data_IF_558313242387
#
_entry.id   IF_558313242387
#
_cell.length_a   1.000
_cell.length_b   1.000
_cell.length_c   1.000
_cell.angle_alpha   90.00
_cell.angle_beta   90.00
_cell.angle_gamma   90.00
#
_symmetry.space_group_name_H-M   'P 1'
#
loop_
_entity.id
_entity.type
_entity.pdbx_description
1 polymer ?
#
# COMPACT_ATOMS: atom_id res chain seq x y z
N UNK A 1 22.55 -62.89 31.45
CA UNK A 1 21.07 -62.63 31.66
C UNK A 1 20.60 -60.98 32.62
N UNK A 2 21.90 -60.87 33.29
CA UNK A 2 21.83 -60.11 33.93
C UNK A 2 22.01 -58.34 33.12
N UNK A 3 22.50 -58.30 32.31
CA UNK A 3 22.80 -57.29 31.68
C UNK A 3 21.42 -56.30 30.77
N UNK A 4 20.24 -57.17 30.82
CA UNK A 4 18.94 -56.44 30.28
C UNK A 4 18.10 -55.71 31.34
N UNK A 5 18.91 -56.32 33.16
CA UNK A 5 18.44 -56.07 33.82
C UNK A 5 18.55 -54.39 34.46
N UNK A 6 20.01 -54.37 34.07
CA UNK A 6 21.15 -53.54 34.26
C UNK A 6 20.56 -51.90 33.35
N UNK A 7 20.64 -52.64 32.41
CA UNK A 7 20.15 -51.60 30.80
C UNK A 7 18.45 -51.31 30.97
N UNK A 8 17.83 -51.53 31.46
CA UNK A 8 16.44 -51.54 31.58
C UNK A 8 16.46 -50.55 32.90
N UNK A 9 17.13 -50.38 34.21
CA UNK A 9 17.21 -49.51 35.35
C UNK A 9 18.13 -48.40 34.47
N UNK A 10 19.06 -48.28 33.70
CA UNK A 10 19.11 -46.96 33.55
C UNK A 10 18.41 -46.10 32.41
N UNK A 11 18.14 -46.67 32.10
CA UNK A 11 16.97 -45.89 31.01
C UNK A 11 16.05 -45.70 31.63
N UNK A 12 15.26 -46.35 32.90
CA UNK A 12 14.64 -45.73 33.74
C UNK A 12 14.93 -44.85 35.10
N UNK A 13 16.35 -43.87 34.88
CA UNK A 13 17.17 -43.27 35.57
C UNK A 13 17.13 -42.41 34.83
N UNK A 14 17.26 -42.71 33.38
CA UNK A 14 17.82 -41.27 32.49
C UNK A 14 16.34 -40.69 32.60
N UNK A 15 14.80 -41.31 32.29
CA UNK A 15 14.02 -40.68 31.99
C UNK A 15 13.55 -40.39 33.45
N UNK A 16 13.60 -40.62 34.67
CA UNK A 16 13.27 -40.15 35.71
C UNK A 16 14.19 -38.65 36.16
N UNK A 17 14.76 -38.53 35.94
CA UNK A 17 16.19 -37.36 35.43
C UNK A 17 15.81 -36.28 34.63
N UNK A 18 15.33 -36.70 33.86
CA UNK A 18 14.77 -35.92 32.74
C UNK A 18 13.70 -35.21 32.85
N UNK A 19 12.52 -36.35 34.10
CA UNK A 19 11.47 -35.68 34.21
C UNK A 19 11.51 -34.61 35.76
N UNK A 20 12.53 -35.31 36.06
CA UNK A 20 12.91 -34.15 37.47
C UNK A 20 13.61 -33.04 37.04
N UNK A 21 14.60 -32.98 36.05
CA UNK A 21 15.16 -31.71 34.78
C UNK A 21 13.73 -30.92 34.54
N UNK A 22 12.90 -31.79 34.20
CA UNK A 22 11.48 -30.70 33.45
C UNK A 22 10.80 -30.18 34.95
N UNK A 23 10.59 -30.69 35.65
CA UNK A 23 9.99 -30.37 36.82
C UNK A 23 10.01 -29.71 37.40
N UNK A 24 11.52 -29.64 37.61
CA UNK A 24 12.59 -28.31 38.17
C UNK A 24 12.44 -27.08 37.15
N UNK A 25 12.24 -27.24 35.35
CA UNK A 25 12.51 -26.02 35.04
C UNK A 25 10.86 -25.47 34.89
N UNK A 26 9.57 -25.90 35.15
CA UNK A 26 8.67 -25.94 35.29
C UNK A 26 8.50 -24.63 36.59
N UNK A 27 8.66 -25.55 38.07
CA UNK A 27 9.08 -24.87 39.00
C UNK A 27 9.80 -23.55 39.47
N UNK A 28 10.65 -23.40 38.55
CA UNK A 28 12.10 -22.27 38.77
C UNK A 28 12.37 -21.73 37.18
N UNK A 29 11.50 -21.98 36.61
CA UNK A 29 11.87 -21.31 34.97
C UNK A 29 13.24 -21.86 34.84
N UNK A 30 13.70 -20.78 33.52
CA UNK A 30 15.24 -20.79 33.15
C UNK A 30 15.86 -20.04 34.52
N UNK A 31 16.99 -21.34 34.44
CA UNK A 31 17.93 -21.09 35.81
C UNK A 31 19.10 -20.42 34.53
N UNK A 32 18.87 -19.23 34.05
CA UNK A 32 20.17 -18.33 34.03
C UNK A 32 21.27 -18.19 34.99
N UNK A 33 22.20 -19.12 35.26
CA UNK A 33 23.20 -18.76 36.53
C UNK A 33 23.45 -17.77 37.54
N UNK A 34 22.80 -16.95 37.42
CA UNK A 34 22.79 -15.85 38.48
C UNK A 34 21.88 -15.17 39.39
N UNK A 35 20.91 -16.39 39.64
CA UNK A 35 19.72 -16.23 40.64
C UNK A 35 20.00 -17.04 41.94
N UNK A 36 21.02 -15.93 43.00
CA UNK A 36 21.03 -16.63 44.45
C UNK A 36 19.99 -17.93 45.18
N UNK A 37 20.52 -18.83 45.36
CA UNK A 37 19.90 -20.30 45.86
C UNK A 37 19.59 -20.47 47.34
N UNK A 38 20.31 -19.32 48.39
CA UNK A 38 19.54 -19.19 49.36
C UNK A 38 18.44 -18.53 49.99
N UNK A 39 17.73 -17.30 49.57
CA UNK A 39 16.54 -16.87 50.30
C UNK A 39 15.75 -16.82 48.46
N UNK A 40 14.99 -17.60 47.73
CA UNK A 40 14.30 -17.87 47.64
C UNK A 40 12.84 -18.17 48.50
N UNK A 41 11.91 -17.08 48.46
CA UNK A 41 10.55 -17.69 49.43
C UNK A 41 9.58 -18.89 48.53
N UNK A 42 9.34 -19.52 48.97
CA UNK A 42 8.50 -20.79 48.94
C UNK A 42 7.79 -20.79 47.84
N UNK A 43 7.64 -21.73 46.30
CA UNK A 43 6.74 -21.84 45.82
C UNK A 43 5.31 -21.08 46.27
N UNK A 44 4.70 -21.94 47.46
CA UNK A 44 3.26 -21.56 48.30
C UNK A 44 3.79 -20.38 48.52
N UNK A 45 4.50 -18.99 48.92
CA UNK A 45 4.81 -17.88 49.38
C UNK A 45 4.36 -17.24 48.23
N UNK A 46 5.31 -18.12 47.50
CA UNK A 46 4.97 -17.15 45.72
C UNK A 46 3.34 -17.01 45.11
N UNK A 47 2.93 -18.36 44.92
CA UNK A 47 1.50 -18.01 44.57
C UNK A 47 1.23 -17.30 45.75
N UNK A 48 0.86 -17.50 47.09
CA UNK A 48 0.00 -16.38 47.78
C UNK A 48 0.13 -15.37 47.50
N UNK A 49 1.54 -14.96 47.45
CA UNK A 49 1.58 -13.02 47.07
C UNK A 49 1.26 -13.08 45.56
N UNK A 50 1.00 -13.77 44.37
CA UNK A 50 0.18 -13.87 43.58
C UNK A 50 -1.33 -13.96 43.80
N UNK A 51 -1.87 -14.54 44.64
CA UNK A 51 -2.88 -14.80 45.13
C UNK A 51 -3.64 -13.71 45.45
N UNK A 52 -3.02 -12.98 46.47
CA UNK A 52 -3.26 -11.68 47.15
C UNK A 52 -3.29 -10.52 46.14
N UNK A 53 -2.41 -10.42 44.92
CA UNK A 53 -1.92 -9.49 44.23
C UNK A 53 -3.41 -9.34 43.09
N UNK A 54 -3.74 -10.59 42.71
CA UNK A 54 -4.93 -11.07 41.73
C UNK A 54 -6.23 -10.29 42.99
N UNK A 55 -6.50 -11.12 44.06
CA UNK A 55 -7.20 -10.15 44.63
C UNK A 55 -7.53 -9.01 45.19
N UNK A 56 -6.44 -8.38 45.00
CA UNK A 56 -6.34 -6.63 45.19
C UNK A 56 -6.47 -6.11 43.29
N UNK A 57 -6.17 -6.85 42.73
CA UNK A 57 -6.78 -6.24 41.33
C UNK A 57 -8.50 -6.55 41.30
N UNK A 58 -8.24 -7.62 41.47
CA UNK A 58 -9.99 -8.17 40.72
C UNK A 58 -11.07 -6.83 42.10
N UNK A 59 -10.44 -6.77 43.43
CA UNK A 59 -11.47 -5.61 44.50
C UNK A 59 -11.37 -4.35 43.61
N UNK A 60 -9.85 -4.01 43.22
CA UNK A 60 -10.35 -2.96 42.49
C UNK A 60 -10.52 -2.43 40.50
N UNK A 61 -10.94 -3.56 40.05
CA UNK A 61 -11.15 -3.38 38.81
C UNK A 61 -12.88 -4.44 38.42
N UNK A 62 -13.95 -3.85 37.98
CA UNK A 62 -14.88 -4.40 37.72
C UNK A 62 -14.83 -5.77 36.22
N UNK A 63 -13.80 -5.10 35.28
CA UNK A 63 -13.71 -6.26 34.11
C UNK A 63 -12.78 -7.04 34.49
N UNK A 64 -11.80 -6.94 35.68
CA UNK A 64 -11.24 -8.51 36.34
C UNK A 64 -12.14 -9.44 36.90
N UNK A 65 -13.26 -9.24 37.47
CA UNK A 65 -14.43 -9.87 37.92
C UNK A 65 -15.22 -10.20 37.18
N UNK A 66 -15.59 -9.24 36.28
CA UNK A 66 -16.82 -9.91 35.16
C UNK A 66 -16.18 -11.12 34.16
N UNK A 67 -14.40 -10.95 34.31
CA UNK A 67 -13.76 -11.62 33.76
C UNK A 67 -14.23 -13.09 34.26
N UNK A 68 -13.93 -12.82 35.75
CA UNK A 68 -13.96 -14.32 36.47
C UNK A 68 -14.94 -14.92 36.65
N UNK A 69 -16.42 -14.03 36.63
CA UNK A 69 -17.81 -14.46 36.08
C UNK A 69 -17.88 -15.35 34.86
N UNK A 70 -17.48 -14.96 33.77
CA UNK A 70 -17.09 -15.03 32.96
C UNK A 70 -16.77 -16.34 32.84
N UNK A 71 -15.59 -17.06 33.31
CA UNK A 71 -14.53 -18.24 32.89
C UNK A 71 -15.74 -18.96 34.25
N UNK A 72 -16.26 -18.45 35.34
CA UNK A 72 -16.69 -19.76 36.03
C UNK A 72 -18.43 -20.21 34.74
N UNK A 73 -18.97 -19.00 34.51
CA UNK A 73 -20.03 -19.24 33.42
C UNK A 73 -19.68 -20.21 32.31
N UNK A 74 -18.24 -19.85 32.15
CA UNK A 74 -18.20 -20.68 30.67
C UNK A 74 -16.67 -20.90 31.09
N UNK A 75 -16.49 -22.28 31.41
CA UNK A 75 -14.91 -22.68 31.34
C UNK A 75 -14.54 -23.20 30.02
N UNK A 76 -15.70 -23.62 29.45
CA UNK A 76 -14.99 -23.97 27.85
C UNK A 76 -14.62 -22.92 27.10
N UNK A 77 -15.12 -21.81 27.11
CA UNK A 77 -14.44 -21.02 26.41
C UNK A 77 -12.53 -20.37 26.66
N UNK A 78 -12.02 -21.14 27.78
CA UNK A 78 -10.96 -20.52 28.55
C UNK A 78 -10.00 -21.78 28.48
N UNK A 79 -11.13 -22.98 28.38
CA UNK A 79 -10.04 -24.46 28.30
C UNK A 79 -10.99 -24.93 26.65
N UNK A 80 -9.38 -24.75 25.56
CA UNK A 80 -9.64 -25.68 24.66
C UNK A 80 -9.74 -27.22 25.27
N UNK A 81 -11.08 -27.80 24.55
CA UNK A 81 -10.70 -29.06 25.55
C UNK A 81 -9.67 -29.82 24.23
N UNK A 82 -9.27 -31.08 24.65
CA UNK A 82 -8.26 -32.17 23.89
C UNK A 82 -8.64 -32.19 22.83
N UNK A 83 -7.42 -32.08 21.64
CA UNK A 83 -7.65 -31.90 20.53
C UNK A 83 -8.60 -33.56 19.60
N UNK A 84 -8.95 -34.11 20.80
CA UNK A 84 -9.27 -35.89 19.89
C UNK A 84 -11.32 -35.38 19.80
N UNK A 85 -12.07 -34.70 20.17
CA UNK A 85 -13.20 -34.56 20.39
C UNK A 85 -13.73 -33.01 19.23
N UNK A 86 -14.29 -33.45 18.66
CA UNK A 86 -14.39 -32.40 17.73
C UNK A 86 -15.49 -31.54 18.42
N UNK A 87 -15.42 -29.55 18.64
CA UNK A 87 -16.20 -29.27 19.13
C UNK A 87 -17.83 -29.66 18.90
N UNK A 88 -18.76 -30.30 19.33
CA UNK A 88 -20.14 -30.50 19.23
C UNK A 88 -21.11 -29.74 19.89
N UNK A 89 -21.02 -27.91 19.47
CA UNK A 89 -21.55 -26.87 19.92
C UNK A 89 -22.54 -26.56 18.76
N UNK A 90 -22.68 -27.52 17.53
CA UNK A 90 -23.71 -27.57 16.86
C UNK A 90 -24.68 -28.93 16.69
N UNK A 91 -26.09 -28.94 16.23
CA UNK A 91 -26.50 -30.11 15.91
C UNK A 91 -26.99 -30.40 14.87
N UNK A 92 -26.72 -31.81 14.21
CA UNK A 92 -26.42 -32.17 13.10
C UNK A 92 -27.00 -31.30 11.99
N UNK A 93 -28.49 -31.25 12.15
CA UNK A 93 -29.48 -30.06 11.72
C UNK A 93 -28.74 -29.09 10.84
N UNK A 94 -28.46 -28.10 12.42
CA UNK A 94 -27.97 -26.97 11.91
C UNK A 94 -26.49 -26.81 11.75
N UNK A 95 -25.82 -28.04 11.34
CA UNK A 95 -24.39 -28.19 10.77
C UNK A 95 -24.68 -27.75 8.73
N UNK A 96 -25.92 -29.37 8.47
CA UNK A 96 -26.51 -29.59 7.39
C UNK A 96 -27.22 -28.18 6.85
N UNK A 97 -28.11 -27.35 7.79
CA UNK A 97 -28.74 -25.71 7.13
C UNK A 97 -27.56 -25.05 6.86
N UNK A 98 -26.16 -25.24 7.77
CA UNK A 98 -25.03 -24.02 6.93
C UNK A 98 -24.44 -24.14 5.72
N UNK A 99 -23.98 -26.27 5.69
CA UNK A 99 -23.62 -26.36 4.31
C UNK A 99 -24.13 -26.23 3.19
N UNK A 100 -25.68 -25.99 3.62
CA UNK A 100 -26.51 -26.04 2.42
C UNK A 100 -27.34 -24.32 1.84
N UNK A 101 -26.78 -23.78 3.13
CA UNK A 101 -26.51 -22.04 2.76
C UNK A 101 -25.62 -21.57 2.01
N UNK A 102 -24.41 -22.21 2.41
CA UNK A 102 -23.07 -21.91 1.81
C UNK A 102 -23.24 -22.88 0.05
N UNK A 103 -23.92 -23.82 0.03
CA UNK A 103 -23.62 -24.70 -1.02
C UNK A 103 -23.78 -23.74 -2.46
N UNK A 104 -23.71 -22.79 -2.86
CA UNK A 104 -23.63 -22.33 -4.04
C UNK A 104 -22.34 -21.38 -3.95
N UNK A 105 -21.90 -21.18 -3.09
CA UNK A 105 -20.33 -20.62 -2.89
C UNK A 105 -19.24 -21.63 -2.49
N UNK A 106 -19.51 -22.49 -2.52
CA UNK A 106 -18.52 -23.84 -2.85
C UNK A 106 -18.02 -23.80 -4.47
N UNK A 107 -19.05 -23.85 -5.38
CA UNK A 107 -18.40 -23.89 -6.87
C UNK A 107 -18.00 -22.46 -7.37
N UNK A 108 -18.31 -21.63 -6.85
CA UNK A 108 -17.32 -20.26 -7.49
C UNK A 108 -15.97 -20.30 -6.57
N UNK A 109 -16.10 -20.52 -5.38
CA UNK A 109 -14.50 -20.14 -4.91
C UNK A 109 -13.72 -21.20 -5.54
N UNK A 110 -13.98 -22.80 -5.99
CA UNK A 110 -13.45 -23.50 -6.26
C UNK A 110 -13.13 -23.01 -8.71
N UNK A 111 -13.92 -22.42 -8.64
CA UNK A 111 -13.61 -21.69 -9.79
C UNK A 111 -12.91 -20.65 -9.92
N UNK A 112 -12.80 -19.70 -9.14
CA UNK A 112 -11.93 -19.03 -9.31
C UNK A 112 -10.64 -19.07 -8.66
N UNK A 113 -10.57 -20.54 -7.56
CA UNK A 113 -9.09 -20.50 -6.84
C UNK A 113 -8.55 -21.51 -8.47
N UNK A 114 -9.42 -22.06 -8.79
CA UNK A 114 -8.73 -23.20 -10.40
C UNK A 114 -7.82 -22.03 -10.91
N UNK A 115 -8.96 -20.88 -11.31
CA UNK A 115 -8.61 -19.99 -12.27
C UNK A 115 -7.36 -18.89 -11.58
N UNK A 116 -7.19 -19.10 -10.38
CA UNK A 116 -5.75 -17.94 -9.71
C UNK A 116 -4.59 -19.36 -9.97
N UNK A 117 -4.89 -20.45 -10.10
CA UNK A 117 -3.75 -21.60 -10.19
C UNK A 117 -3.36 -21.50 -11.37
N UNK A 118 -4.28 -21.11 -12.62
CA UNK A 118 -4.14 -21.01 -14.21
C UNK A 118 -3.50 -19.57 -14.47
N UNK A 119 -3.52 -19.02 -13.43
CA UNK A 119 -2.53 -17.76 -13.45
C UNK A 119 -1.03 -17.92 -13.61
N UNK A 120 -0.07 -18.37 -14.48
CA UNK A 120 1.39 -17.98 -14.22
C UNK A 120 1.71 -17.25 -13.52
N UNK A 121 2.37 -16.81 -12.31
CA UNK A 121 2.96 -16.29 -11.15
C UNK A 121 4.42 -16.04 -12.18
N UNK A 122 4.10 -14.62 -12.36
CA UNK A 122 5.07 -13.85 -13.57
C UNK A 122 6.35 -14.07 -12.95
N UNK A 123 7.54 -14.72 -13.57
CA UNK A 123 8.96 -15.14 -13.24
C UNK A 123 9.25 -13.61 -12.35
N UNK A 124 9.89 -14.34 -11.07
CA UNK A 124 10.30 -13.11 -10.24
C UNK A 124 11.79 -12.47 -10.96
N UNK A 125 12.71 -12.79 -11.79
CA UNK A 125 13.44 -12.16 -12.56
C UNK A 125 12.86 -11.03 -13.29
N UNK A 126 11.65 -11.78 -14.16
CA UNK A 126 10.98 -9.99 -15.14
C UNK A 126 10.36 -9.33 -13.99
N UNK A 127 10.01 -9.68 -13.08
CA UNK A 127 9.61 -8.45 -11.90
C UNK A 127 10.86 -7.67 -11.03
N UNK A 128 11.43 -8.00 -11.03
CA UNK A 128 12.98 -7.74 -10.50
C UNK A 128 13.49 -6.81 -11.36
N UNK A 129 13.72 -7.21 -12.75
CA UNK A 129 14.27 -6.41 -13.42
C UNK A 129 13.17 -5.07 -14.14
N UNK A 130 11.85 -5.10 -13.89
CA UNK A 130 11.08 -3.67 -14.05
C UNK A 130 11.27 -3.15 -12.65
N UNK A 131 11.71 -3.86 -11.13
CA UNK A 131 11.60 -2.98 -9.63
C UNK A 131 13.20 -2.40 -10.63
N UNK A 132 14.48 -2.95 -11.00
CA UNK A 132 15.73 -2.32 -11.23
C UNK A 132 15.48 -1.05 -12.05
N UNK A 133 14.48 -1.33 -13.52
CA UNK A 133 14.40 -0.21 -14.28
C UNK A 133 13.44 1.14 -13.80
N UNK A 134 13.22 1.48 -12.41
CA UNK A 134 12.52 2.32 -12.02
C UNK A 134 13.00 3.76 -11.57
N UNK A 135 14.44 3.56 -11.11
CA UNK A 135 15.12 5.02 -11.16
C UNK A 135 15.31 5.38 -12.30
N UNK A 136 15.59 4.73 -13.49
CA UNK A 136 16.21 5.08 -15.04
C UNK A 136 15.20 6.52 -14.83
N UNK A 137 13.77 5.51 -15.64
CA UNK A 137 12.53 5.94 -15.41
C UNK A 137 12.36 7.52 -14.80
N UNK A 138 12.42 7.45 -13.45
CA UNK A 138 12.34 8.67 -12.55
C UNK A 138 13.39 9.65 -13.06
N UNK A 139 14.92 9.91 -13.50
CA UNK A 139 15.57 10.37 -14.13
C UNK A 139 15.26 10.58 -15.40
N UNK A 140 14.78 10.09 -16.47
CA UNK A 140 14.16 10.87 -17.86
C UNK A 140 12.57 11.29 -17.58
N UNK A 141 12.17 11.02 -16.55
CA UNK A 141 10.86 12.29 -16.19
C UNK A 141 11.35 13.33 -15.80
N UNK A 142 12.34 13.42 -14.56
CA UNK A 142 13.27 14.64 -14.70
C UNK A 142 13.51 15.24 -15.43
N UNK A 143 14.41 14.80 -16.65
CA UNK A 143 14.71 15.12 -17.63
C UNK A 143 14.26 15.94 -18.61
N UNK A 144 12.70 15.19 -18.69
CA UNK A 144 11.57 15.25 -19.74
C UNK A 144 10.60 16.91 -18.85
N UNK A 145 10.74 17.33 -17.35
CA UNK A 145 10.45 17.77 -16.90
C UNK A 145 11.08 18.92 -17.28
N UNK A 146 12.33 18.84 -17.35
CA UNK A 146 13.49 19.96 -17.48
C UNK A 146 13.20 20.82 -19.08
N UNK A 147 13.00 19.43 -19.87
CA UNK A 147 12.62 20.15 -21.18
C UNK A 147 11.19 20.87 -21.47
N UNK A 148 10.12 20.16 -21.21
CA UNK A 148 9.29 20.93 -20.84
C UNK A 148 9.24 22.51 -20.71
N UNK A 149 10.07 22.62 -19.79
CA UNK A 149 10.41 23.69 -19.40
C UNK A 149 11.07 24.76 -20.16
N UNK A 150 11.86 24.33 -20.91
CA UNK A 150 12.74 24.70 -22.24
C UNK A 150 12.22 25.19 -22.88
N UNK A 151 11.44 24.44 -23.68
CA UNK A 151 10.50 24.20 -24.72
C UNK A 151 9.61 25.59 -24.54
N UNK A 152 9.08 25.59 -23.40
CA UNK A 152 7.78 26.59 -22.84
C UNK A 152 8.35 27.70 -22.77
N UNK A 153 9.56 27.94 -22.62
CA UNK A 153 10.25 29.60 -22.76
C UNK A 153 10.90 29.81 -24.35
N UNK A 154 11.50 28.82 -24.93
CA UNK A 154 11.40 28.77 -26.31
C UNK A 154 10.08 29.53 -26.91
N UNK A 155 9.10 28.66 -27.04
CA UNK A 155 7.81 29.30 -27.62
C UNK A 155 7.39 30.60 -27.29
N UNK A 156 7.30 30.90 -26.22
CA UNK A 156 7.34 32.44 -25.57
C UNK A 156 7.96 33.09 -26.15
N UNK A 157 9.51 33.38 -25.99
CA UNK A 157 10.47 33.59 -26.81
C UNK A 157 10.24 33.65 -28.66
N UNK A 158 10.01 32.85 -29.13
CA UNK A 158 9.57 32.88 -30.27
C UNK A 158 8.26 33.58 -30.96
N UNK A 159 7.10 33.15 -30.16
CA UNK A 159 6.20 34.16 -30.59
C UNK A 159 6.32 35.99 -29.80
N UNK A 160 6.95 36.09 -29.07
CA UNK A 160 7.09 37.52 -29.00
C UNK A 160 7.88 38.30 -30.40
N UNK A 161 8.96 37.23 -30.36
CA UNK A 161 10.07 37.77 -31.84
C UNK A 161 8.63 37.91 -33.06
N UNK A 162 8.21 36.54 -32.96
CA UNK A 162 6.94 36.67 -34.69
C UNK A 162 5.96 37.54 -34.72
N UNK A 163 5.82 38.18 -33.36
CA UNK A 163 4.71 38.97 -33.05
C UNK A 163 5.34 40.78 -33.32
N UNK A 164 6.34 40.58 -32.96
CA UNK A 164 7.49 42.40 -33.43
C UNK A 164 7.33 42.15 -34.93
N UNK A 165 7.86 40.90 -35.56
CA UNK A 165 8.41 41.04 -36.70
C UNK A 165 7.12 41.40 -37.79
N UNK A 166 6.21 41.03 -37.26
CA UNK A 166 4.47 40.80 -37.80
C UNK A 166 4.26 41.96 -37.78
N UNK A 167 3.91 42.93 -36.26
CA UNK A 167 3.61 44.17 -36.51
C UNK A 167 4.25 45.26 -36.87
N UNK A 168 5.53 45.24 -36.85
CA UNK A 168 6.70 46.51 -37.38
C UNK A 168 6.91 45.78 -38.51
N UNK A 169 7.34 45.03 -39.09
CA UNK A 169 7.70 44.40 -40.81
C UNK A 169 6.93 44.50 -41.45
N UNK A 170 5.84 43.78 -40.98
CA UNK A 170 4.64 43.54 -41.97
C UNK A 170 3.83 44.43 -42.41
N UNK A 171 2.95 44.70 -40.70
CA UNK A 171 2.21 45.64 -41.02
C UNK A 171 2.23 47.17 -41.79
N UNK A 172 3.40 47.68 -40.58
CA UNK A 172 3.88 49.10 -40.90
C UNK A 172 4.21 49.12 -42.00
N UNK A 173 4.74 48.22 -42.64
CA UNK A 173 5.28 48.39 -44.76
C UNK A 173 3.81 48.33 -45.13
N UNK A 174 2.88 47.54 -45.41
CA UNK A 174 1.63 47.37 -45.26
C UNK A 174 0.80 48.48 -45.59
N UNK A 175 0.87 49.06 -44.11
CA UNK A 175 0.33 51.00 -44.13
C UNK A 175 0.90 51.84 -44.61
N UNK A 176 2.09 51.58 -44.90
CA UNK A 176 3.10 52.49 -46.33
C UNK A 176 2.87 52.56 -47.55
N UNK A 177 2.50 50.96 -47.82
CA UNK A 177 2.35 50.62 -49.00
C UNK A 177 0.86 51.49 -49.31
N UNK A 178 -0.21 50.94 -48.65
CA UNK A 178 -1.34 51.40 -48.67
C UNK A 178 -1.40 52.73 -48.51
N UNK A 179 -0.88 53.67 -48.53
CA UNK A 179 -0.72 54.92 -47.99
C UNK A 179 0.08 55.57 -49.44
N UNK A 180 0.87 55.01 -49.99
CA UNK A 180 1.48 55.36 -51.44
C UNK A 180 -0.06 55.10 -52.63
N UNK A 181 -0.15 54.05 -52.00
CA UNK A 181 -1.27 53.83 -53.15
C UNK A 181 -2.18 54.46 -52.83
N UNK A 182 -2.93 54.99 -52.06
CA UNK A 182 -3.97 56.14 -51.97
C UNK A 182 -3.06 57.59 -52.38
N UNK A 183 -1.81 57.75 -52.08
CA UNK A 183 -1.38 58.95 -52.81
C UNK A 183 -1.52 59.24 -54.10
N UNK A 184 -0.83 57.81 -54.87
CA UNK A 184 -1.17 57.87 -56.39
C UNK A 184 -2.72 57.90 -56.92
N UNK A 185 -3.84 57.25 -56.64
CA UNK A 185 -5.25 57.17 -56.81
C UNK A 185 -5.57 58.65 -56.42
N UNK A 186 -5.64 59.14 -55.45
CA UNK A 186 -5.11 61.13 -56.06
C UNK A 186 -4.88 61.62 -56.81
N UNK A 187 -3.50 61.51 -57.54
CA UNK A 187 -2.99 62.22 -58.23
C UNK A 187 -3.51 61.84 -59.64
N UNK A 188 -3.91 60.26 -59.61
CA UNK A 188 -4.20 59.55 -61.20
C UNK A 188 -5.60 60.12 -61.68
N UNK A 189 -6.81 60.59 -60.05
CA UNK A 189 -8.25 61.17 -60.44
C UNK A 189 -7.57 62.63 -60.59
N UNK A 190 -6.62 63.30 -60.36
CA UNK A 190 -6.60 64.75 -60.74
C UNK A 190 -5.86 64.82 -62.36
N UNK A 191 -5.04 64.18 -62.37
CA UNK A 191 -4.59 64.09 -63.89
C UNK A 191 -6.00 63.78 -64.80
N UNK A 192 -7.00 62.89 -64.00
CA UNK A 192 -8.00 62.10 -65.22
C UNK A 192 -8.95 63.24 -65.02
N UNK A 193 -9.06 64.22 -64.44
CA UNK A 193 -9.50 65.69 -64.32
C UNK A 193 -9.34 66.71 -65.30
N UNK A 194 -7.58 66.89 -65.15
CA UNK A 194 -7.33 67.88 -65.82
C UNK A 194 -7.14 67.29 -67.41
N UNK A 195 -6.91 66.39 -67.73
CA UNK A 195 -7.25 65.54 -68.84
C UNK A 195 -8.72 66.29 -69.42
N UNK A 196 -9.57 65.86 -69.05
CA UNK A 196 -10.92 65.76 -69.27
C UNK A 196 -11.45 67.42 -69.54
N UNK A 197 -10.98 68.52 -68.73
CA UNK A 197 -11.30 69.54 -68.62
C UNK A 197 -10.78 70.41 -69.99
N UNK A 198 -9.42 69.90 -70.29
CA UNK A 198 -8.08 69.96 -71.34
C UNK A 198 -9.45 69.65 -72.79
N UNK A 199 -9.92 68.19 -73.19
CA UNK A 199 -10.65 67.74 -73.80
C UNK A 199 -12.05 68.84 -74.51
N UNK A 200 -12.39 69.27 -73.16
CA UNK A 200 -13.38 70.16 -73.29
C UNK A 200 -13.15 71.91 -73.60
N UNK A 201 -12.04 72.33 -72.87
CA UNK A 201 -11.72 73.43 -73.44
C UNK A 201 -11.03 72.94 -75.48
N UNK A 202 -10.18 71.97 -75.66
CA UNK A 202 -10.03 71.89 -77.26
C UNK A 202 -11.42 71.65 -77.88
N UNK A 203 -12.55 71.17 -77.16
CA UNK A 203 -13.97 70.72 -77.87
C UNK A 203 -14.82 71.99 -78.12
N UNK A 204 -14.57 73.06 -77.68
CA UNK A 204 -15.13 74.32 -77.24
C UNK A 204 -14.27 75.64 -77.89
N UNK A 205 -13.27 75.51 -78.37
CA UNK A 205 -12.61 76.40 -79.48
C UNK A 205 -12.80 75.98 -80.69
#
# INVERSE_FOLDING_TARGET
MDHDADDTARLTLDLLEARLRQAEYTIYGHLDGNANSRKRKSVAERLHELEKGLDVITAKSKVAQDLLKLRARHPDLFYSPDSEVPPSLLDLPSKSAIVLSSAASFPLTASSLTSIRDTPIPEAERSAKIIATRPQVSELEALQAAQTKTIASLKERTAAVLQRWYSVDILQSGEHWAEIEGRIDTMEQGVRRAEIARQEEEATG
#
